data_IF_035553174775
#
_entry.id   IF_035553174775
#
_cell.length_a   1.000
_cell.length_b   1.000
_cell.length_c   1.000
_cell.angle_alpha   90.00
_cell.angle_beta   90.00
_cell.angle_gamma   90.00
#
_symmetry.space_group_name_H-M   'P 1'
#
loop_
_entity.id
_entity.type
_entity.pdbx_description
1 polymer ?
#
# COMPACT_ATOMS: atom_id res chain seq x y z
N UNK A 1 -23.43 -2.41 -2.85
CA UNK A 1 -21.95 -3.79 -2.89
C UNK A 1 -21.74 -4.05 -1.71
N UNK A 2 -21.50 -4.57 -0.55
CA UNK A 2 -21.06 -4.77 0.51
C UNK A 2 -19.31 -5.48 0.14
N UNK A 3 -18.42 -5.17 -0.41
CA UNK A 3 -16.98 -5.51 -0.83
C UNK A 3 -16.41 -6.53 0.23
N UNK A 4 -16.17 -8.10 0.25
CA UNK A 4 -16.19 -9.03 0.89
C UNK A 4 -14.40 -8.99 1.50
N UNK A 5 -13.63 -7.70 1.03
CA UNK A 5 -12.63 -7.23 1.28
C UNK A 5 -12.71 -6.64 2.53
N UNK A 6 -13.64 -5.80 3.09
CA UNK A 6 -13.42 -5.03 4.24
C UNK A 6 -13.74 -6.00 5.63
N UNK A 7 -13.85 -7.55 4.94
CA UNK A 7 -14.35 -8.73 6.38
C UNK A 7 -13.07 -9.10 6.29
N UNK A 8 -11.61 -9.63 6.00
CA UNK A 8 -10.97 -9.52 5.84
C UNK A 8 -10.11 -8.71 7.09
N UNK A 9 -8.72 -9.95 7.60
CA UNK A 9 -7.95 -8.78 8.86
C UNK A 9 -7.17 -7.88 8.39
N UNK A 10 -7.16 -7.00 8.79
CA UNK A 10 -6.08 -5.97 8.78
C UNK A 10 -4.80 -6.81 8.17
N UNK A 11 -4.28 -7.64 8.58
CA UNK A 11 -2.42 -8.11 8.85
C UNK A 11 -2.81 -9.09 7.46
N UNK A 12 -3.34 -9.70 7.04
CA UNK A 12 -3.73 -10.13 6.07
C UNK A 12 -3.76 -9.74 4.74
N UNK A 13 -5.06 -8.27 4.85
CA UNK A 13 -4.44 -7.32 3.79
C UNK A 13 -3.22 -6.66 3.76
N UNK A 14 -2.00 -6.30 4.69
CA UNK A 14 -1.02 -5.82 5.06
C UNK A 14 -0.16 -6.93 4.18
N UNK A 15 -0.25 -8.41 4.68
CA UNK A 15 0.82 -8.78 3.80
C UNK A 15 0.14 -8.90 2.09
N UNK A 16 -0.57 -8.95 1.71
CA UNK A 16 -0.94 -8.77 0.18
C UNK A 16 -0.59 -7.63 -0.52
N UNK A 17 -0.37 -6.73 0.44
CA UNK A 17 -0.04 -4.95 -0.16
C UNK A 17 1.57 -5.50 -0.06
N UNK A 18 2.56 -5.96 0.80
CA UNK A 18 3.88 -6.46 0.61
C UNK A 18 4.14 -6.57 -0.56
N UNK A 19 3.48 -7.57 -0.76
CA UNK A 19 3.52 -8.13 -2.23
C UNK A 19 3.10 -7.73 -3.65
N UNK A 20 2.58 -5.67 -3.30
CA UNK A 20 2.41 -4.91 -4.88
C UNK A 20 3.91 -4.37 -4.83
N UNK A 21 4.72 -4.34 -3.83
CA UNK A 21 5.86 -3.60 -3.81
C UNK A 21 6.76 -4.19 -5.36
N UNK A 22 7.33 -2.66 -5.61
CA UNK A 22 8.30 -3.71 -6.53
C UNK A 22 9.50 -3.67 -6.33
N UNK A 23 10.10 -4.88 -7.36
CA UNK A 23 11.42 -5.36 -6.50
C UNK A 23 12.45 -5.10 -5.98
N UNK A 24 12.25 -3.37 -6.12
CA UNK A 24 13.58 -2.49 -6.40
C UNK A 24 12.74 -1.16 -5.76
N UNK A 25 13.49 -0.29 -5.06
CA UNK A 25 12.86 1.40 -4.70
C UNK A 25 12.90 2.22 -6.19
N UNK A 26 11.60 2.18 -6.32
CA UNK A 26 11.66 3.17 -7.54
C UNK A 26 11.24 4.86 -7.28
N UNK A 27 11.05 5.51 -8.13
CA UNK A 27 10.64 6.85 -7.79
C UNK A 27 9.36 6.89 -7.31
N UNK A 28 9.03 7.61 -6.53
CA UNK A 28 7.75 7.59 -5.84
C UNK A 28 6.49 8.17 -6.28
N UNK A 29 5.35 7.39 -7.17
CA UNK A 29 4.50 7.36 -8.32
C UNK A 29 3.27 7.15 -7.15
N UNK A 30 2.54 8.26 -7.16
CA UNK A 30 1.13 8.11 -6.59
C UNK A 30 0.46 6.76 -7.24
N UNK A 31 0.92 6.65 -8.27
CA UNK A 31 -0.50 5.32 -9.52
C UNK A 31 0.34 3.95 -9.09
N UNK A 32 1.44 3.86 -8.36
CA UNK A 32 2.38 2.90 -8.24
C UNK A 32 2.50 2.55 -6.53
N UNK A 33 2.55 1.11 -6.54
CA UNK A 33 2.58 0.67 -5.28
C UNK A 33 3.68 1.41 -4.45
N UNK A 34 3.45 1.87 -2.98
CA UNK A 34 2.35 1.77 -2.21
C UNK A 34 1.46 2.59 -2.19
N UNK A 35 1.41 3.70 -2.67
CA UNK A 35 0.59 4.29 -2.62
C UNK A 35 -0.94 4.31 -3.10
N UNK A 36 -0.66 3.93 -4.34
CA UNK A 36 -2.30 3.15 -5.09
C UNK A 36 -3.12 2.74 -4.72
N UNK A 37 -2.62 1.98 -3.25
CA UNK A 37 -3.64 0.84 -2.62
C UNK A 37 -4.43 1.82 -1.63
N UNK A 38 -3.97 3.22 -1.24
CA UNK A 38 -4.46 4.28 -0.06
C UNK A 38 -5.54 5.04 -1.13
N UNK A 39 -5.40 5.03 -2.26
CA UNK A 39 -6.37 5.79 -3.38
C UNK A 39 -8.13 4.56 -3.41
N UNK A 40 -8.04 3.71 -2.89
CA UNK A 40 -9.07 2.55 -3.09
C UNK A 40 -10.09 2.66 -2.32
N UNK A 41 -9.81 3.12 -1.18
CA UNK A 41 -10.69 3.31 0.42
C UNK A 41 -10.40 3.54 1.67
N UNK A 42 -10.92 4.48 2.59
CA UNK A 42 -10.19 4.67 3.69
C UNK A 42 -9.88 3.67 4.38
N UNK A 43 -10.62 2.65 4.56
CA UNK A 43 -10.01 1.59 5.51
C UNK A 43 -8.32 0.70 4.37
N UNK A 44 -8.24 1.09 3.22
CA UNK A 44 -6.79 0.16 2.74
C UNK A 44 -5.92 1.75 2.94
N UNK A 45 -5.97 2.54 3.04
CA UNK A 45 -5.51 3.91 3.55
C UNK A 45 -4.65 3.66 5.34
N UNK A 46 -5.96 3.15 5.73
CA UNK A 46 -5.50 3.21 7.33
C UNK A 46 -4.28 2.07 7.62
N UNK A 47 -4.74 1.09 6.80
CA UNK A 47 -3.87 -0.20 6.70
C UNK A 47 -2.77 -0.11 6.50
N UNK A 48 -2.49 0.63 4.94
CA UNK A 48 -1.44 0.90 4.31
C UNK A 48 -0.68 1.90 5.36
N UNK A 49 -1.06 3.12 6.07
CA UNK A 49 -0.17 3.82 6.73
C UNK A 49 0.26 2.85 8.32
N UNK A 50 -0.82 2.14 8.57
CA UNK A 50 -0.87 1.38 9.65
C UNK A 50 0.66 0.17 9.64
N UNK A 51 1.30 -0.09 8.49
CA UNK A 51 2.15 -1.01 7.94
C UNK A 51 3.69 -0.65 7.37
N UNK A 52 4.10 -0.35 8.43
CA UNK A 52 5.70 0.27 8.21
C UNK A 52 6.79 -0.32 7.07
N UNK A 53 6.21 -1.56 7.26
CA UNK A 53 7.30 -2.16 5.94
C UNK A 53 6.55 -1.84 4.50
N UNK A 54 5.48 -1.63 4.31
CA UNK A 54 5.04 -0.71 2.87
C UNK A 54 6.25 0.42 2.62
N UNK A 55 6.50 1.10 3.56
CA UNK A 55 6.97 2.41 3.46
C UNK A 55 8.61 2.17 4.09
N UNK A 56 9.41 1.00 4.14
CA UNK A 56 11.02 1.21 4.40
C UNK A 56 11.74 1.34 3.73
N UNK A 57 11.25 1.71 2.26
CA UNK A 57 11.89 2.70 0.84
C UNK A 57 11.21 3.10 0.31
N UNK A 58 11.70 4.48 -0.29
CA UNK A 58 11.20 5.06 -0.38
C UNK A 58 12.03 6.07 -1.32
N UNK A 59 11.76 6.25 -2.57
CA UNK A 59 12.74 7.01 -3.62
C UNK A 59 12.24 8.43 -3.84
N UNK A 60 12.84 9.60 -3.81
CA UNK A 60 12.40 10.70 -4.50
C UNK A 60 13.23 11.27 -5.02
N UNK A 61 13.04 11.57 -6.67
CA UNK A 61 13.81 11.90 -7.36
C UNK A 61 14.13 13.86 -7.02
N UNK A 62 15.11 14.14 -7.01
CA UNK A 62 15.47 15.62 -6.87
C UNK A 62 16.25 15.96 -8.15
N UNK A 63 15.50 16.65 -9.07
CA UNK A 63 16.04 16.98 -10.45
C UNK A 63 17.09 17.83 -10.55
#
# INVERSE_FOLDING_TARGET
ILSTLRRMPSEILAEIFLWTLPPFAQNANVNQSPWVLEQISGCWRAISLSTPSLWSAVCVDYG
#
